data_IF_830804106054
#
_entry.id   IF_830804106054
#
_cell.length_a   1.000
_cell.length_b   1.000
_cell.length_c   1.000
_cell.angle_alpha   90.00
_cell.angle_beta   90.00
_cell.angle_gamma   90.00
#
_symmetry.space_group_name_H-M   'P 1'
#
loop_
_entity.id
_entity.type
_entity.pdbx_description
1 polymer ?
#
# COMPACT_ATOMS: atom_id res chain seq x y z
N UNK A 1 -36.68 29.00 38.61
CA UNK A 1 -35.75 30.42 38.44
C UNK A 1 -34.70 30.21 39.61
N UNK A 2 -33.29 30.12 38.84
CA UNK A 2 -31.97 30.68 39.23
C UNK A 2 -31.35 30.68 38.44
N UNK A 3 -30.34 31.63 37.71
CA UNK A 3 -29.39 32.02 36.88
C UNK A 3 -27.87 31.74 37.74
N UNK A 4 -27.48 31.23 37.14
CA UNK A 4 -25.94 30.97 37.42
C UNK A 4 -24.75 31.78 36.02
N UNK A 5 -24.26 32.58 36.20
CA UNK A 5 -23.12 33.06 35.26
C UNK A 5 -22.26 32.83 35.69
N UNK A 6 -21.32 32.13 34.79
CA UNK A 6 -19.99 31.58 34.86
C UNK A 6 -19.08 32.78 33.49
N UNK A 7 -18.12 33.86 34.68
CA UNK A 7 -17.61 34.41 34.04
C UNK A 7 -15.88 34.11 33.15
N UNK A 8 -15.71 34.15 31.98
CA UNK A 8 -14.46 33.53 31.35
C UNK A 8 -13.64 34.54 31.94
N UNK A 9 -12.35 34.19 32.33
CA UNK A 9 -11.44 34.99 32.56
C UNK A 9 -10.00 34.57 31.48
N UNK A 10 -10.17 35.50 30.40
CA UNK A 10 -8.79 35.40 29.43
C UNK A 10 -7.49 35.75 30.09
N UNK A 11 -6.47 35.17 30.07
CA UNK A 11 -5.00 35.22 30.63
C UNK A 11 -4.24 35.17 29.09
N UNK A 12 -3.99 36.66 29.14
CA UNK A 12 -2.79 37.17 28.39
C UNK A 12 -1.28 36.44 28.64
N UNK A 13 -0.30 36.29 28.16
CA UNK A 13 0.72 36.13 27.92
C UNK A 13 1.51 37.38 26.98
N UNK A 14 2.31 38.23 27.37
CA UNK A 14 3.11 39.21 26.54
C UNK A 14 4.57 38.51 27.15
N UNK A 15 5.14 38.48 26.07
CA UNK A 15 6.81 38.37 25.93
C UNK A 15 7.78 39.27 25.52
N UNK A 16 8.81 39.78 25.74
CA UNK A 16 9.22 41.02 25.50
C UNK A 16 10.20 40.81 24.60
N UNK A 17 10.25 41.23 23.93
CA UNK A 17 11.82 40.93 22.88
C UNK A 17 12.73 41.94 23.00
N UNK A 18 13.38 41.64 23.63
CA UNK A 18 15.17 42.25 23.74
C UNK A 18 15.75 42.26 22.43
N UNK A 19 16.09 44.02 21.64
CA UNK A 19 16.75 43.81 20.44
C UNK A 19 18.23 44.34 21.14
N UNK A 20 18.92 43.72 20.26
CA UNK A 20 20.48 44.03 20.67
C UNK A 20 21.12 43.84 18.49
N UNK A 21 21.62 45.03 18.08
CA UNK A 21 21.80 45.01 16.70
C UNK A 21 22.74 44.88 16.24
N UNK A 22 22.83 44.27 15.32
CA UNK A 22 24.37 44.96 14.10
C UNK A 22 23.94 44.67 12.66
N UNK A 23 24.68 46.05 11.97
CA UNK A 23 24.38 46.18 10.65
C UNK A 23 25.60 45.50 9.89
N UNK A 24 25.04 44.44 9.07
CA UNK A 24 26.09 44.70 7.97
C UNK A 24 25.22 44.24 6.61
N UNK A 25 25.43 44.53 5.38
CA UNK A 25 24.75 44.86 3.96
C UNK A 25 25.11 43.96 3.59
N UNK A 26 24.33 43.79 2.51
CA UNK A 26 23.67 42.42 1.71
C UNK A 26 24.23 42.84 0.20
N UNK A 27 24.71 40.87 -0.29
CA UNK A 27 24.74 40.61 -1.22
C UNK A 27 23.88 39.47 -1.56
N UNK A 28 23.54 39.66 -2.89
CA UNK A 28 22.08 39.35 -3.77
C UNK A 28 22.73 37.89 -3.81
N UNK A 29 22.37 36.85 -3.54
CA UNK A 29 22.55 35.51 -4.00
C UNK A 29 21.07 34.89 -4.11
N UNK A 30 20.86 34.62 -5.51
CA UNK A 30 19.30 34.26 -5.52
C UNK A 30 19.48 32.54 -5.47
N UNK A 31 19.88 32.06 -4.18
CA UNK A 31 20.03 30.54 -3.89
C UNK A 31 18.44 29.46 -4.09
N UNK A 32 17.77 28.98 -4.75
CA UNK A 32 17.16 28.01 -4.55
C UNK A 32 16.77 27.46 -3.01
N UNK A 33 15.90 27.26 -2.75
CA UNK A 33 15.51 26.82 -1.21
C UNK A 33 16.45 25.41 -1.48
N UNK A 34 18.05 25.39 -0.49
CA UNK A 34 18.72 23.84 -0.39
C UNK A 34 17.85 22.98 0.20
N UNK A 35 17.94 21.80 -0.23
CA UNK A 35 17.51 20.73 0.01
C UNK A 35 17.97 19.80 1.38
N UNK A 36 17.26 20.16 2.52
CA UNK A 36 18.23 19.62 3.68
C UNK A 36 19.25 18.58 3.56
N UNK A 37 20.24 18.80 4.04
CA UNK A 37 21.23 17.64 4.07
C UNK A 37 21.22 16.54 5.05
N UNK A 38 20.22 15.43 4.71
CA UNK A 38 20.16 14.42 5.61
C UNK A 38 21.37 13.45 5.26
N UNK A 39 22.45 13.44 6.68
CA UNK A 39 23.02 12.84 6.61
C UNK A 39 22.82 11.01 5.74
N UNK A 40 23.67 10.89 4.78
CA UNK A 40 23.79 9.48 3.75
C UNK A 40 24.42 8.29 5.06
N UNK A 41 23.93 7.95 6.10
CA UNK A 41 24.50 6.87 6.66
C UNK A 41 24.63 5.59 5.23
N UNK A 42 26.23 5.76 4.95
CA UNK A 42 26.38 4.44 4.15
C UNK A 42 26.26 3.31 4.65
N UNK A 43 24.80 2.37 4.41
CA UNK A 43 25.13 0.83 5.15
C UNK A 43 26.31 0.09 5.06
N UNK A 44 26.56 -0.25 6.51
CA UNK A 44 27.68 -1.13 6.25
C UNK A 44 28.16 -2.16 5.33
N UNK A 45 29.13 -3.11 5.51
CA UNK A 45 29.59 -4.02 4.37
C UNK A 45 28.67 -5.43 5.46
N UNK A 46 28.30 -5.21 6.36
CA UNK A 46 27.83 -6.00 7.24
C UNK A 46 26.65 -6.66 7.15
N UNK A 47 25.80 -7.86 7.59
CA UNK A 47 23.88 -8.55 7.43
C UNK A 47 23.24 -7.13 7.63
N UNK A 48 22.16 -7.34 6.73
CA UNK A 48 20.73 -6.34 6.94
C UNK A 48 19.99 -7.26 7.82
N UNK A 49 19.68 -6.69 9.03
CA UNK A 49 18.70 -6.94 9.88
C UNK A 49 17.38 -6.29 10.06
N UNK A 50 16.47 -6.86 10.35
CA UNK A 50 14.69 -6.01 11.38
C UNK A 50 15.38 -6.38 12.81
N UNK A 51 15.77 -5.26 14.03
CA UNK A 51 15.22 -4.99 14.97
C UNK A 51 13.75 -4.63 15.63
N UNK A 52 13.24 -5.47 15.33
CA UNK A 52 11.76 -5.39 15.89
C UNK A 52 11.23 -5.05 17.45
N UNK A 53 11.00 -4.04 17.50
CA UNK A 53 10.31 -3.62 19.14
C UNK A 53 9.35 -4.25 19.35
N UNK A 54 8.98 -4.57 20.99
CA UNK A 54 8.26 -5.28 21.48
C UNK A 54 7.55 -6.36 21.11
N UNK A 55 6.53 -6.84 21.81
CA UNK A 55 5.13 -7.64 20.80
C UNK A 55 4.39 -7.18 20.18
N UNK A 56 3.89 -8.16 19.25
CA UNK A 56 2.85 -7.60 18.23
C UNK A 56 1.99 -7.52 19.07
N UNK A 57 1.31 -6.03 18.59
CA UNK A 57 0.08 -5.28 19.23
C UNK A 57 -1.50 -5.78 18.01
N UNK A 58 -2.06 -5.76 19.02
CA UNK A 58 -3.52 -6.08 18.17
C UNK A 58 -4.08 -5.08 18.49
N UNK A 59 -4.47 -4.51 17.01
CA UNK A 59 -5.46 -2.91 17.15
C UNK A 59 -6.88 -3.33 16.85
N UNK A 60 -7.49 -4.22 16.32
CA UNK A 60 -8.42 -4.11 15.75
C UNK A 60 -9.49 -5.46 15.27
N UNK A 61 -10.60 -5.69 15.57
CA UNK A 61 -11.26 -6.89 14.25
C UNK A 61 -11.17 -5.96 13.19
N UNK A 62 -10.75 -7.35 12.22
CA UNK A 62 -10.63 -6.00 10.78
C UNK A 62 -9.83 -7.62 9.80
N UNK A 63 -9.77 -7.09 8.53
CA UNK A 63 -8.88 -7.40 7.74
C UNK A 63 -8.18 -6.40 6.37
N UNK A 64 -7.23 -6.88 5.77
CA UNK A 64 -6.83 -6.01 4.54
C UNK A 64 -6.01 -4.81 5.43
N UNK A 65 -5.62 -4.75 6.30
CA UNK A 65 -5.05 -3.08 6.75
C UNK A 65 -3.97 -2.52 6.19
N UNK A 66 -4.33 -1.33 6.19
CA UNK A 66 -3.39 -0.61 5.20
C UNK A 66 -2.84 0.82 5.73
N UNK A 67 -1.74 0.96 6.23
CA UNK A 67 -1.35 2.30 6.84
C UNK A 67 -0.09 3.58 6.38
N UNK A 68 -0.44 4.64 6.42
CA UNK A 68 0.48 5.50 5.84
C UNK A 68 0.43 7.13 6.68
N UNK A 69 1.26 7.51 6.42
CA UNK A 69 1.65 8.84 7.13
C UNK A 69 1.50 9.94 6.51
N UNK A 70 0.52 11.29 6.90
CA UNK A 70 -0.16 12.15 6.62
C UNK A 70 0.61 12.86 6.55
N UNK A 71 0.53 14.48 5.76
CA UNK A 71 0.90 15.17 5.59
C UNK A 71 0.68 16.61 7.22
N UNK A 72 -0.24 16.11 7.56
CA UNK A 72 -0.34 16.64 9.04
C UNK A 72 0.65 16.06 10.13
N UNK A 73 1.04 15.07 9.38
CA UNK A 73 1.99 13.81 10.67
C UNK A 73 1.65 13.13 11.33
N UNK A 74 -0.17 13.21 11.20
CA UNK A 74 -0.43 11.75 11.81
C UNK A 74 -0.57 10.46 11.11
N UNK A 75 -0.88 9.33 11.35
CA UNK A 75 -0.67 8.22 10.76
C UNK A 75 -2.28 7.84 10.63
N UNK A 76 -2.72 7.24 9.17
CA UNK A 76 -3.92 6.66 9.05
C UNK A 76 -4.18 5.25 8.82
N UNK A 77 -4.97 4.60 9.40
CA UNK A 77 -4.94 2.90 9.14
C UNK A 77 -6.32 2.58 8.40
N UNK A 78 -6.34 2.51 7.31
CA UNK A 78 -7.56 1.80 6.55
C UNK A 78 -7.79 0.22 6.82
N UNK A 79 -8.68 0.22 6.98
CA UNK A 79 -9.17 -1.65 7.01
C UNK A 79 -10.60 -1.96 6.39
N UNK A 80 -11.18 -3.36 5.98
CA UNK A 80 -12.20 -3.94 5.82
C UNK A 80 -12.71 -4.67 7.21
N UNK A 81 -14.42 -4.09 7.53
CA UNK A 81 -14.66 -5.15 8.27
C UNK A 81 -16.24 -5.28 7.96
N UNK A 82 -16.76 -6.32 8.72
CA UNK A 82 -17.84 -6.55 8.18
C UNK A 82 -18.52 -6.42 6.65
N UNK A 83 -19.29 -5.41 6.30
CA UNK A 83 -19.65 -5.30 4.77
C UNK A 83 -18.81 -3.85 4.42
N UNK A 84 -18.19 -2.71 5.12
CA UNK A 84 -17.48 -1.36 5.00
C UNK A 84 -16.30 -1.36 5.66
N UNK A 85 -16.08 -0.27 4.79
CA UNK A 85 -14.39 0.16 5.19
C UNK A 85 -14.72 1.31 6.02
N UNK A 86 -13.51 1.21 6.99
CA UNK A 86 -13.27 1.71 8.17
C UNK A 86 -11.75 2.43 8.19
N UNK A 87 -11.44 3.39 9.62
CA UNK A 87 -10.22 4.06 9.12
C UNK A 87 -10.45 4.06 11.06
N UNK A 88 -8.71 4.45 11.38
CA UNK A 88 -8.80 4.91 12.61
C UNK A 88 -7.41 5.81 12.62
N UNK A 89 -7.41 6.79 13.05
CA UNK A 89 -5.93 7.54 13.44
C UNK A 89 -4.74 7.50 14.49
N UNK A 90 -3.07 7.56 14.18
CA UNK A 90 -2.69 7.66 15.44
C UNK A 90 -1.95 9.13 15.95
N UNK A 91 -1.79 9.99 16.58
CA UNK A 91 -0.51 10.87 16.43
C UNK A 91 0.23 10.34 17.39
N UNK A 92 0.79 9.04 17.65
CA UNK A 92 2.05 8.97 18.19
C UNK A 92 2.57 7.90 17.73
N UNK A 93 3.32 8.09 16.30
CA UNK A 93 3.41 6.81 15.88
C UNK A 93 3.06 5.57 15.52
N UNK A 94 2.12 5.38 15.81
CA UNK A 94 1.35 3.82 15.49
C UNK A 94 1.09 3.07 16.88
N UNK A 95 1.65 3.81 17.95
CA UNK A 95 1.70 3.28 19.70
C UNK A 95 -0.02 2.83 19.80
N UNK A 96 -0.64 4.41 19.55
CA UNK A 96 -1.96 4.17 19.99
C UNK A 96 -2.73 4.69 19.03
N UNK A 97 -4.36 3.87 18.88
CA UNK A 97 -5.35 4.31 17.44
C UNK A 97 -6.35 4.81 18.01
N UNK A 98 -6.86 5.76 17.44
CA UNK A 98 -8.19 6.55 18.00
C UNK A 98 -9.58 5.47 17.38
N UNK A 99 -10.84 6.07 17.78
CA UNK A 99 -11.84 5.05 17.66
C UNK A 99 -12.14 4.92 15.88
N UNK A 100 -12.92 3.73 15.68
CA UNK A 100 -12.80 3.22 14.35
C UNK A 100 -13.79 4.48 14.23
N UNK A 101 -13.47 5.28 12.56
CA UNK A 101 -14.82 5.83 11.61
C UNK A 101 -14.94 4.40 10.72
N UNK A 102 -16.71 4.60 10.67
CA UNK A 102 -16.83 3.96 9.22
C UNK A 102 -16.86 4.86 8.48
N UNK A 103 -16.03 4.93 6.81
CA UNK A 103 -16.37 5.62 5.99
C UNK A 103 -16.48 5.60 4.58
N UNK A 104 -16.04 4.25 4.56
CA UNK A 104 -16.63 3.72 2.77
C UNK A 104 -17.47 2.60 3.31
N UNK A 105 -19.09 3.49 3.19
CA UNK A 105 -20.31 2.58 3.40
C UNK A 105 -21.07 1.88 2.05
N UNK A 106 -20.97 -0.08 1.83
CA UNK A 106 -20.94 0.05 1.15
C UNK A 106 -22.47 0.02 0.74
N UNK A 107 -23.64 0.38 1.62
CA UNK A 107 -25.25 0.54 1.44
C UNK A 107 -25.18 1.63 0.63
N UNK A 108 -24.43 2.69 0.32
CA UNK A 108 -24.84 3.90 -0.22
C UNK A 108 -24.18 3.82 -1.94
N UNK A 109 -23.40 2.87 -1.82
CA UNK A 109 -23.46 2.82 -3.61
C UNK A 109 -24.64 2.14 -4.28
N UNK A 110 -25.04 1.08 -3.84
CA UNK A 110 -26.40 0.56 -4.61
C UNK A 110 -27.13 -0.45 -3.46
N UNK A 111 -28.55 0.24 -3.45
CA UNK A 111 -29.11 -0.40 -2.29
C UNK A 111 -29.83 -2.11 -2.72
N UNK A 112 -29.45 -1.88 -4.54
CA UNK A 112 -30.23 -3.16 -5.10
C UNK A 112 -29.23 -4.43 -5.12
N UNK A 113 -27.96 -4.07 -5.46
CA UNK A 113 -26.77 -5.23 -6.05
C UNK A 113 -26.05 -5.65 -4.43
N UNK A 114 -26.16 -5.25 -3.26
CA UNK A 114 -25.62 -5.84 -2.14
C UNK A 114 -24.26 -5.71 -2.28
N UNK A 115 -23.64 -5.36 -2.16
CA UNK A 115 -22.15 -5.53 -2.31
C UNK A 115 -21.04 -5.12 -0.84
N UNK A 116 -20.01 -5.59 -1.01
CA UNK A 116 -18.87 -5.27 0.33
C UNK A 116 -18.13 -4.69 0.18
N UNK A 117 -17.39 -3.95 0.77
CA UNK A 117 -15.99 -2.94 0.45
C UNK A 117 -14.93 -4.06 0.97
N UNK A 118 -13.80 -4.56 0.35
CA UNK A 118 -12.61 -4.75 0.66
C UNK A 118 -11.49 -4.61 0.04
N UNK A 119 -10.63 -4.95 0.31
CA UNK A 119 -8.72 -4.69 -0.22
C UNK A 119 -9.19 -3.29 -0.21
N UNK A 120 -8.98 -2.35 1.39
CA UNK A 120 -8.62 -1.18 1.31
C UNK A 120 -7.33 -1.04 1.23
N UNK A 121 -7.21 0.36 0.58
CA UNK A 121 -6.04 1.08 0.10
C UNK A 121 -6.05 2.29 -0.07
N UNK A 122 -5.14 3.43 0.63
CA UNK A 122 -4.96 4.66 0.42
C UNK A 122 -4.11 5.40 -0.08
N UNK A 123 -3.95 6.76 -0.70
CA UNK A 123 -2.76 7.84 -0.32
C UNK A 123 -3.67 8.94 0.14
N UNK A 124 -2.11 9.54 0.37
CA UNK A 124 -2.48 11.56 0.53
C UNK A 124 -1.86 11.74 -0.57
N UNK A 125 -2.66 13.05 -1.15
CA UNK A 125 -1.97 13.50 -2.37
C UNK A 125 -0.90 14.51 -1.80
N UNK A 126 0.34 14.75 -2.27
CA UNK A 126 1.03 15.55 -1.74
C UNK A 126 0.77 16.89 -1.47
N UNK A 127 1.51 18.00 -0.74
CA UNK A 127 0.91 19.34 -0.03
C UNK A 127 1.03 20.31 -1.61
N UNK A 128 1.95 20.08 -2.50
CA UNK A 128 2.32 20.68 -3.68
C UNK A 128 1.97 19.83 -5.03
N UNK A 129 0.19 19.07 -4.64
CA UNK A 129 -0.53 18.94 -5.96
C UNK A 129 -0.83 19.68 -6.42
N UNK A 130 -0.96 20.06 -7.73
CA UNK A 130 -2.02 20.89 -8.60
C UNK A 130 -2.85 21.33 -8.42
N UNK A 131 -4.10 20.10 -8.00
CA UNK A 131 -5.40 20.14 -8.19
C UNK A 131 -6.30 19.93 -6.88
N UNK A 132 -5.48 19.33 -5.92
CA UNK A 132 -5.81 18.40 -4.91
C UNK A 132 -5.03 18.86 -3.34
N UNK A 133 -4.19 19.55 -3.01
CA UNK A 133 -3.35 19.62 -2.17
C UNK A 133 -4.03 18.61 -1.14
N UNK A 134 -3.08 18.05 -0.25
CA UNK A 134 -3.36 17.09 0.78
C UNK A 134 -4.90 15.96 0.82
N UNK A 135 -5.20 15.81 -0.79
CA UNK A 135 -6.35 15.35 -0.82
C UNK A 135 -6.42 13.41 -0.51
N UNK A 136 -7.15 12.96 0.64
CA UNK A 136 -6.66 11.99 0.96
C UNK A 136 -8.03 11.10 -0.34
N UNK A 137 -6.95 10.05 -1.13
CA UNK A 137 -8.24 9.06 -2.04
C UNK A 137 -7.80 8.34 -0.98
N UNK A 138 -9.11 7.67 -0.85
CA UNK A 138 -9.43 5.93 -0.68
C UNK A 138 -9.96 4.90 -1.57
N UNK A 139 -9.19 3.66 -2.46
CA UNK A 139 -9.97 2.63 -2.99
C UNK A 139 -9.81 1.59 -2.49
N UNK A 140 -10.91 1.13 -3.04
CA UNK A 140 -11.50 -0.32 -2.58
C UNK A 140 -11.57 -1.01 -3.54
N UNK A 141 -12.27 -1.77 -2.93
CA UNK A 141 -12.74 -3.29 -4.34
C UNK A 141 -14.19 -3.43 -3.76
N UNK A 142 -15.19 -2.90 -4.86
CA UNK A 142 -16.38 -3.54 -4.04
C UNK A 142 -16.92 -5.12 -4.70
N UNK A 143 -17.33 -5.74 -4.02
CA UNK A 143 -17.24 -7.28 -4.18
C UNK A 143 -19.24 -7.68 -3.92
N UNK A 144 -19.68 -8.07 -5.16
CA UNK A 144 -21.38 -8.59 -4.93
C UNK A 144 -21.31 -10.13 -4.10
N UNK A 145 -21.95 -9.25 -2.67
CA UNK A 145 -21.99 -10.42 -1.75
C UNK A 145 -22.91 -12.08 -2.53
N UNK A 146 -23.92 -11.98 -3.01
CA UNK A 146 -24.50 -13.03 -4.18
C UNK A 146 -23.95 -13.18 -5.33
N UNK A 147 -22.76 -13.78 -5.60
CA UNK A 147 -22.57 -13.49 -6.69
C UNK A 147 -22.97 -14.82 -7.98
N UNK A 148 -24.00 -16.03 -7.34
CA UNK A 148 -25.09 -16.49 -8.27
C UNK A 148 -26.22 -15.88 -8.68
N UNK A 149 -26.61 -14.97 -7.96
CA UNK A 149 -27.59 -14.38 -8.32
C UNK A 149 -27.71 -13.14 -9.14
N UNK A 150 -26.29 -12.26 -8.79
CA UNK A 150 -26.69 -10.86 -8.97
C UNK A 150 -25.88 -10.56 -10.34
N UNK A 151 -26.32 -9.81 -11.74
CA UNK A 151 -25.12 -9.59 -12.16
C UNK A 151 -24.35 -8.48 -12.12
N UNK A 152 -24.21 -7.90 -10.69
CA UNK A 152 -23.36 -6.86 -10.55
C UNK A 152 -21.96 -7.25 -10.28
N UNK A 153 -21.29 -6.26 -11.31
CA UNK A 153 -19.91 -6.47 -11.49
C UNK A 153 -19.04 -6.45 -10.22
N UNK A 154 -17.74 -6.95 -10.21
CA UNK A 154 -16.91 -6.33 -9.12
C UNK A 154 -16.31 -4.99 -10.24
N UNK A 155 -15.90 -4.28 -8.78
CA UNK A 155 -15.21 -2.42 -9.29
C UNK A 155 -14.39 -2.47 -8.12
N UNK A 156 -13.68 -1.16 -8.83
CA UNK A 156 -12.73 -0.71 -8.41
C UNK A 156 -13.60 0.86 -8.10
N UNK A 157 -13.39 1.08 -6.76
CA UNK A 157 -14.17 2.35 -6.44
C UNK A 157 -13.68 3.17 -4.93
N UNK A 158 -13.92 4.48 -5.31
CA UNK A 158 -12.69 5.60 -4.40
C UNK A 158 -13.75 6.86 -3.58
N UNK A 159 -13.41 6.77 -2.57
CA UNK A 159 -13.91 7.75 -1.91
C UNK A 159 -12.44 9.31 -1.63
N UNK A 160 -13.11 10.23 -1.66
CA UNK A 160 -12.21 11.54 -1.24
C UNK A 160 -12.32 12.39 -0.17
N UNK A 161 -11.48 12.60 0.30
CA UNK A 161 -11.51 13.51 1.51
C UNK A 161 -10.36 14.84 1.66
N UNK A 162 -11.16 15.88 1.24
CA UNK A 162 -10.01 16.63 1.32
C UNK A 162 -10.06 18.04 2.73
N UNK A 163 -10.26 17.48 3.49
CA UNK A 163 -10.13 17.82 4.99
C UNK A 163 -9.84 16.61 6.36
N UNK A 164 -8.41 16.58 5.65
CA UNK A 164 -7.81 15.19 6.44
C UNK A 164 -8.29 14.14 7.55
N UNK A 165 -9.42 13.69 6.08
CA UNK A 165 -10.05 12.10 6.37
C UNK A 165 -11.91 13.08 7.70
N UNK A 166 -12.01 14.74 7.71
CA UNK A 166 -13.11 14.79 8.82
C UNK A 166 -14.47 14.00 7.94
N UNK A 167 -14.19 14.58 6.66
CA UNK A 167 -15.51 14.54 6.13
C UNK A 167 -15.05 13.67 4.32
N UNK A 168 -15.87 12.73 3.85
CA UNK A 168 -15.52 11.91 2.83
C UNK A 168 -16.98 12.15 1.69
N UNK A 169 -16.30 11.54 0.15
CA UNK A 169 -17.34 12.31 -0.77
C UNK A 169 -18.09 11.00 -0.71
N UNK A 170 -18.97 11.03 -2.20
CA UNK A 170 -19.93 9.85 -2.26
C UNK A 170 -18.94 8.35 -3.33
N UNK A 171 -19.62 7.79 -3.44
CA UNK A 171 -18.51 6.26 -3.63
C UNK A 171 -18.40 6.78 -4.85
N UNK A 172 -17.36 6.76 -5.51
CA UNK A 172 -17.04 6.71 -6.78
C UNK A 172 -16.83 5.25 -7.68
N UNK A 173 -17.34 4.75 -8.82
CA UNK A 173 -16.68 3.99 -9.19
C UNK A 173 -15.61 4.21 -10.32
N UNK A 174 -14.73 3.94 -10.44
CA UNK A 174 -13.79 4.21 -11.08
C UNK A 174 -13.30 3.07 -13.10
N UNK A 175 -13.68 1.80 -12.13
CA UNK A 175 -13.72 0.47 -12.50
C UNK A 175 -14.37 -0.44 -12.51
N UNK A 176 -15.05 -1.16 -13.68
CA UNK A 176 -15.82 -2.38 -13.33
C UNK A 176 -15.84 -3.21 -14.18
N UNK A 177 -15.44 -4.32 -13.65
CA UNK A 177 -15.16 -5.65 -14.42
C UNK A 177 -16.42 -5.93 -15.12
N UNK A 178 -16.04 -6.55 -16.48
CA UNK A 178 -17.48 -7.30 -17.13
C UNK A 178 -18.03 -8.36 -16.77
N UNK A 179 -19.33 -8.16 -17.00
CA UNK A 179 -19.89 -9.01 -16.32
C UNK A 179 -20.17 -10.80 -17.38
N UNK A 180 -19.83 -11.65 -16.72
CA UNK A 180 -20.07 -13.27 -17.30
C UNK A 180 -20.38 -13.25 -18.58
N UNK A 181 -19.94 -14.50 -19.59
CA UNK A 181 -19.70 -14.84 -20.62
C UNK A 181 -19.50 -16.19 -20.66
N UNK A 182 -18.95 -16.76 -19.31
CA UNK A 182 -18.61 -18.01 -19.53
C UNK A 182 -19.24 -18.45 -17.63
N UNK A 183 -18.85 -19.77 -17.70
CA UNK A 183 -19.48 -20.10 -16.06
C UNK A 183 -18.25 -19.32 -14.92
N UNK A 184 -17.24 -19.19 -15.14
CA UNK A 184 -16.74 -18.67 -14.90
C UNK A 184 -16.52 -17.21 -14.67
N UNK A 185 -16.43 -16.91 -13.17
CA UNK A 185 -16.43 -14.86 -12.53
C UNK A 185 -15.34 -14.67 -12.88
N UNK A 186 -15.35 -13.37 -13.55
CA UNK A 186 -14.29 -12.75 -13.62
C UNK A 186 -14.32 -11.04 -12.83
N UNK A 187 -13.40 -10.99 -12.27
CA UNK A 187 -13.19 -9.61 -11.30
C UNK A 187 -12.09 -8.54 -11.80
N UNK A 188 -12.19 -7.82 -10.67
CA UNK A 188 -11.36 -6.96 -10.44
C UNK A 188 -10.84 -6.60 -9.14
N UNK A 189 -10.00 -6.03 -8.81
CA UNK A 189 -9.26 -7.00 -7.32
C UNK A 189 -8.07 -6.15 -6.83
N UNK A 190 -7.86 -6.03 -5.57
CA UNK A 190 -6.60 -5.37 -4.70
C UNK A 190 -6.18 -3.89 -5.02
N UNK A 191 -6.88 -2.69 -5.38
CA UNK A 191 -6.64 -1.48 -5.86
C UNK A 191 -5.17 -0.90 -4.90
N UNK A 192 -4.18 -0.32 -5.30
CA UNK A 192 -2.90 0.32 -4.49
C UNK A 192 -3.28 2.07 -5.47
N UNK A 193 -2.94 2.89 -4.88
CA UNK A 193 -3.14 4.07 -5.03
C UNK A 193 -1.45 5.03 -5.07
N UNK A 194 -1.48 5.51 -6.29
CA UNK A 194 0.12 5.90 -6.24
C UNK A 194 0.07 7.83 -6.88
N UNK A 195 0.51 8.74 -6.34
CA UNK A 195 0.36 9.77 -7.11
C UNK A 195 1.72 10.10 -7.86
N UNK A 196 2.32 10.44 -8.99
CA UNK A 196 3.53 10.36 -9.59
C UNK A 196 3.98 12.26 -9.37
N UNK A 197 4.93 12.40 -9.40
CA UNK A 197 5.87 13.84 -9.45
C UNK A 197 5.29 15.00 -10.34
N UNK A 198 4.47 14.62 -10.87
CA UNK A 198 3.86 15.77 -12.38
C UNK A 198 2.38 16.08 -11.11
N UNK A 199 1.71 14.57 -10.33
CA UNK A 199 0.41 15.53 -9.77
C UNK A 199 -0.52 14.44 -10.20
N UNK A 200 -0.46 13.29 -10.91
CA UNK A 200 -1.15 12.32 -11.64
C UNK A 200 -1.33 11.67 -10.49
N UNK A 201 -2.25 10.49 -10.26
CA UNK A 201 -2.69 10.01 -9.78
C UNK A 201 -2.94 8.79 -10.58
N UNK A 202 -2.42 7.48 -10.13
CA UNK A 202 -2.89 6.21 -10.44
C UNK A 202 -3.35 5.03 -9.18
N UNK A 203 -4.57 4.51 -9.93
CA UNK A 203 -5.01 3.38 -9.24
C UNK A 203 -4.67 2.19 -10.31
N UNK A 204 -3.83 1.43 -9.45
CA UNK A 204 -3.34 0.03 -9.66
C UNK A 204 -4.36 -0.81 -9.28
N UNK A 205 -4.92 -2.17 -10.21
CA UNK A 205 -5.22 -3.28 -9.29
C UNK A 205 -5.37 -4.75 -10.25
N UNK A 206 -5.19 -5.91 -10.00
CA UNK A 206 -5.25 -6.88 -10.36
C UNK A 206 -6.68 -6.71 -11.53
N UNK A 207 -6.76 -7.74 -12.91
CA UNK A 207 -7.84 -7.48 -13.89
C UNK A 207 -8.09 -8.72 -14.77
N UNK A 208 -8.88 -9.18 -14.21
CA UNK A 208 -9.14 -10.87 -14.88
C UNK A 208 -10.11 -10.09 -16.08
N UNK A 209 -10.44 -9.10 -16.34
CA UNK A 209 -11.44 -8.61 -17.57
C UNK A 209 -11.03 -8.66 -18.76
N UNK A 210 -9.84 -8.90 -18.77
CA UNK A 210 -9.12 -9.17 -20.78
C UNK A 210 -9.33 -10.33 -21.00
N UNK A 211 -9.50 -11.37 -20.03
CA UNK A 211 -9.87 -12.56 -19.94
C UNK A 211 -11.56 -13.49 -19.94
N UNK A 212 -12.14 -12.09 -20.18
CA UNK A 212 -14.06 -12.56 -19.55
C UNK A 212 -13.98 -13.74 -20.48
N UNK A 213 -13.66 -14.34 -21.64
CA UNK A 213 -14.09 -14.96 -22.64
C UNK A 213 -13.04 -16.83 -22.26
N UNK A 214 -12.75 -16.71 -21.30
CA UNK A 214 -11.19 -17.70 -21.35
C UNK A 214 -12.06 -18.61 -19.29
N UNK A 215 -12.39 -19.80 -19.78
CA UNK A 215 -11.89 -20.58 -18.56
C UNK A 215 -11.53 -20.28 -17.12
N UNK A 216 -10.43 -20.31 -17.61
CA UNK A 216 -9.54 -19.89 -16.87
C UNK A 216 -9.08 -18.82 -15.99
N UNK A 217 -9.05 -18.45 -14.82
CA UNK A 217 -8.81 -16.95 -13.92
C UNK A 217 -7.20 -16.93 -14.23
N UNK A 218 -6.76 -16.35 -15.71
CA UNK A 218 -5.89 -15.19 -15.69
C UNK A 218 -5.86 -13.99 -15.39
N UNK A 219 -5.02 -13.57 -14.95
CA UNK A 219 -4.93 -12.24 -14.82
C UNK A 219 -4.02 -11.02 -14.82
N UNK A 220 -4.05 -10.40 -15.26
CA UNK A 220 -3.00 -8.57 -15.72
C UNK A 220 -3.14 -7.84 -14.39
N UNK A 221 -1.88 -6.72 -14.31
CA UNK A 221 -1.89 -5.91 -13.46
C UNK A 221 -2.33 -4.43 -14.83
N UNK A 222 -3.41 -3.93 -14.06
CA UNK A 222 -3.76 -2.72 -15.15
C UNK A 222 -3.55 -1.48 -13.86
N UNK A 223 -4.13 -0.31 -14.57
CA UNK A 223 -3.97 1.00 -14.06
C UNK A 223 -5.04 2.59 -14.42
N UNK A 224 -5.69 2.72 -13.44
CA UNK A 224 -6.06 3.81 -13.87
C UNK A 224 -5.81 5.01 -13.83
N UNK A 225 -5.82 6.01 -14.09
CA UNK A 225 -5.08 7.40 -14.13
C UNK A 225 -5.86 8.68 -14.28
N UNK A 226 -5.88 9.19 -13.34
CA UNK A 226 -6.47 10.85 -13.37
C UNK A 226 -5.29 12.14 -13.46
N UNK A 227 -5.75 12.83 -13.56
CA UNK A 227 -4.94 14.30 -13.84
C UNK A 227 -5.31 15.28 -13.21
N UNK A 228 -6.35 15.40 -12.70
CA UNK A 228 -6.94 16.25 -11.76
C UNK A 228 -7.20 15.99 -10.11
N UNK A 229 -6.35 15.17 -10.29
CA UNK A 229 -5.85 14.83 -8.56
C UNK A 229 -7.68 13.52 -7.81
N UNK A 230 -8.33 13.22 -8.93
CA UNK A 230 -9.42 12.22 -9.01
C UNK A 230 -10.21 12.63 -9.20
N UNK A 231 -10.53 13.55 -9.21
CA UNK A 231 -12.12 14.33 -9.85
C UNK A 231 -12.40 12.89 -11.32
N UNK A 232 -11.51 13.12 -12.57
CA UNK A 232 -12.25 12.64 -13.31
C UNK A 232 -10.91 11.08 -13.44
N UNK A 233 -11.46 10.07 -14.24
CA UNK A 233 -10.43 9.16 -14.37
C UNK A 233 -10.39 8.85 -15.99
N UNK A 234 -8.97 8.35 -16.73
CA UNK A 234 -9.14 7.77 -17.77
C UNK A 234 -10.58 6.49 -17.73
N UNK A 235 -10.74 6.35 -19.41
CA UNK A 235 -12.14 5.40 -19.73
C UNK A 235 -11.92 3.59 -19.65
N UNK A 236 -10.62 3.67 -20.30
CA UNK A 236 -9.96 2.52 -19.80
C UNK A 236 -8.33 2.71 -19.24
N UNK A 237 -8.27 1.58 -18.44
CA UNK A 237 -7.12 0.70 -17.68
C UNK A 237 -6.14 0.61 -19.14
N UNK A 238 -4.80 1.15 -18.55
CA UNK A 238 -3.56 0.56 -19.32
C UNK A 238 -3.29 -0.63 -18.72
N UNK A 239 -2.61 -1.78 -19.55
CA UNK A 239 -2.03 -2.76 -18.78
C UNK A 239 -0.62 -2.32 -18.51
N UNK A 240 0.02 -3.14 -17.34
CA UNK A 240 1.12 -2.64 -16.45
C UNK A 240 2.22 -3.93 -16.93
N UNK A 241 0.98 -5.23 -16.19
CA UNK A 241 2.04 -6.14 -17.01
C UNK A 241 0.97 -7.32 -17.24
N UNK A 242 1.05 -8.06 -17.97
CA UNK A 242 0.87 -9.60 -17.83
C UNK A 242 1.85 -10.69 -18.62
N UNK A 243 1.51 -11.71 -17.91
CA UNK A 243 2.26 -13.29 -18.28
C UNK A 243 1.09 -14.34 -19.17
N UNK A 244 1.66 -14.19 -19.97
CA UNK A 244 0.26 -15.04 -21.07
C UNK A 244 0.19 -16.96 -19.72
N UNK A 245 -0.84 -16.81 -20.02
CA UNK A 245 -1.43 -18.02 -18.68
C UNK A 245 -0.80 -17.96 -17.63
N UNK A 246 -0.92 -16.64 -16.69
CA UNK A 246 -0.63 -16.44 -15.53
C UNK A 246 -1.31 -15.52 -14.99
N UNK A 247 -0.97 -15.20 -13.45
CA UNK A 247 -1.85 -14.64 -12.90
C UNK A 247 -0.82 -13.51 -12.34
N UNK A 248 -1.01 -12.42 -12.47
CA UNK A 248 -0.14 -10.97 -12.04
C UNK A 248 -1.73 -10.81 -10.77
N UNK A 249 -1.07 -10.77 -9.59
CA UNK A 249 -2.00 -10.02 -8.96
C UNK A 249 -1.40 -9.41 -7.56
N UNK A 250 -2.55 -8.29 -6.67
CA UNK A 250 -2.03 -7.85 -5.59
C UNK A 250 -1.08 -6.85 -5.79
N UNK A 251 -1.30 -5.98 -6.89
CA UNK A 251 0.05 -5.02 -6.90
C UNK A 251 0.33 -4.04 -5.71
N UNK A 252 1.63 -3.49 -5.60
CA UNK A 252 1.69 -2.30 -4.59
C UNK A 252 2.97 -2.14 -5.59
N UNK A 253 2.73 -0.26 -6.21
CA UNK A 253 3.82 0.65 -6.36
C UNK A 253 4.09 1.44 -5.53
N UNK A 254 5.17 1.32 -6.05
CA UNK A 254 6.75 2.15 -5.40
C UNK A 254 7.51 2.94 -6.61
N UNK A 255 7.37 4.83 -6.31
CA UNK A 255 8.48 5.46 -6.97
C UNK A 255 9.67 5.39 -6.20
N UNK A 256 11.12 5.37 -7.20
CA UNK A 256 12.46 5.46 -7.12
C UNK A 256 13.31 5.91 -7.65
N UNK A 257 14.23 6.66 -7.38
CA UNK A 257 14.91 6.85 -8.62
C UNK A 257 14.28 8.04 -10.22
N UNK A 258 13.04 8.15 -10.44
CA UNK A 258 12.44 8.41 -11.66
C UNK A 258 11.78 6.83 -12.02
N UNK A 259 11.68 6.14 -11.27
CA UNK A 259 11.00 4.77 -12.01
C UNK A 259 10.01 4.17 -11.07
N UNK A 260 8.65 3.53 -11.65
CA UNK A 260 8.18 3.12 -10.87
C UNK A 260 8.02 1.72 -10.75
N UNK A 261 8.58 1.17 -9.61
CA UNK A 261 8.34 -0.45 -9.07
C UNK A 261 7.05 -0.44 -8.93
N UNK A 262 6.60 -2.16 -9.39
CA UNK A 262 5.23 -2.62 -8.53
C UNK A 262 5.65 -4.07 -8.39
N UNK A 263 5.43 -4.27 -6.63
CA UNK A 263 5.59 -5.79 -6.56
C UNK A 263 4.20 -6.37 -6.83
N UNK A 264 4.19 -7.38 -7.22
CA UNK A 264 3.53 -8.52 -7.98
C UNK A 264 3.16 -9.75 -6.90
N UNK A 265 2.15 -10.33 -6.88
CA UNK A 265 1.85 -11.94 -6.73
C UNK A 265 2.09 -12.67 -7.98
N UNK A 266 3.12 -13.55 -8.79
CA UNK A 266 2.80 -14.40 -10.10
C UNK A 266 2.60 -15.86 -9.72
N UNK A 267 1.69 -16.43 -10.55
CA UNK A 267 1.33 -17.90 -10.39
C UNK A 267 0.95 -18.03 -11.69
N UNK A 268 1.97 -19.24 -12.35
CA UNK A 268 1.82 -20.01 -13.91
C UNK A 268 1.22 -20.95 -13.76
N UNK A 269 0.92 -21.74 -14.82
CA UNK A 269 0.52 -22.43 -14.95
C UNK A 269 1.01 -23.91 -14.49
N UNK A 270 0.36 -24.67 -13.80
CA UNK A 270 0.14 -26.19 -13.11
C UNK A 270 1.11 -25.82 -11.90
N UNK A 271 1.22 -24.47 -11.65
CA UNK A 271 1.58 -24.04 -10.05
C UNK A 271 0.08 -23.67 -9.62
N UNK A 272 0.27 -24.05 -7.92
CA UNK A 272 -0.59 -23.39 -7.26
C UNK A 272 -0.23 -22.65 -6.33
N UNK A 273 1.27 -22.36 -6.14
CA UNK A 273 1.82 -21.33 -5.67
C UNK A 273 2.20 -19.75 -6.26
N UNK A 274 2.14 -19.03 -5.53
CA UNK A 274 2.34 -17.33 -5.95
C UNK A 274 3.86 -16.76 -5.60
N UNK A 275 4.17 -16.41 -6.59
CA UNK A 275 5.87 -16.02 -6.04
C UNK A 275 5.97 -14.47 -6.53
N UNK A 276 6.77 -13.77 -5.03
CA UNK A 276 6.89 -12.03 -5.83
C UNK A 276 7.59 -12.05 -6.75
N UNK A 277 7.24 -10.93 -7.78
CA UNK A 277 8.04 -10.77 -9.00
C UNK A 277 7.29 -9.16 -8.79
N UNK A 278 8.78 -8.17 -8.88
CA UNK A 278 9.21 -6.63 -9.40
C UNK A 278 8.70 -6.84 -10.58
N UNK A 279 7.63 -5.63 -10.79
CA UNK A 279 7.76 -4.68 -12.76
C UNK A 279 8.09 -3.40 -12.63
N UNK A 280 9.15 -3.24 -13.69
CA UNK A 280 9.35 -1.94 -13.85
C UNK A 280 9.22 -1.16 -14.77
N UNK A 281 8.60 0.27 -14.92
CA UNK A 281 9.11 1.28 -15.91
C UNK A 281 9.79 2.44 -15.52
N UNK A 282 9.97 3.41 -16.66
CA UNK A 282 10.47 4.62 -16.22
C UNK A 282 8.90 5.49 -16.22
N UNK A 283 9.44 6.72 -15.03
CA UNK A 283 8.30 7.44 -14.77
C UNK A 283 7.98 8.50 -16.33
N UNK A 284 8.96 8.33 -16.83
CA UNK A 284 8.57 8.59 -18.26
C UNK A 284 7.90 8.24 -19.33
N UNK A 285 8.24 7.04 -19.08
CA UNK A 285 7.53 5.93 -20.06
C UNK A 285 6.05 5.53 -19.43
N UNK A 286 6.06 5.23 -18.23
CA UNK A 286 4.63 5.19 -17.66
C UNK A 286 4.09 4.01 -18.00
N UNK A 287 4.55 3.14 -18.09
CA UNK A 287 3.23 2.18 -18.88
C UNK A 287 2.68 2.06 -20.22
N UNK A 288 3.35 3.02 -21.07
CA UNK A 288 3.29 3.43 -22.52
C UNK A 288 3.66 1.51 -23.06
N UNK A 289 4.39 1.13 -22.79
CA UNK A 289 5.21 -0.42 -23.22
C UNK A 289 4.46 -1.29 -21.80
N UNK A 290 3.84 -2.30 -21.89
CA UNK A 290 3.28 -3.01 -20.68
C UNK A 290 4.47 -4.07 -20.48
N UNK A 291 4.87 -4.57 -19.27
CA UNK A 291 5.88 -5.37 -18.96
C UNK A 291 5.33 -7.33 -19.31
N UNK A 292 5.98 -7.58 -20.38
CA UNK A 292 5.64 -8.99 -20.36
C UNK A 292 6.33 -10.26 -19.53
N UNK A 293 5.66 -11.17 -19.58
CA UNK A 293 6.59 -12.12 -18.36
C UNK A 293 8.08 -12.85 -19.24
N UNK A 294 8.55 -12.49 -20.53
CA UNK A 294 9.73 -12.35 -20.86
C UNK A 294 10.68 -11.20 -20.63
N UNK A 295 10.02 -10.22 -20.39
CA UNK A 295 10.67 -9.01 -20.34
C UNK A 295 12.14 -8.62 -19.44
N UNK A 296 13.08 -7.74 -19.31
CA UNK A 296 14.22 -7.72 -19.00
C UNK A 296 13.55 -6.87 -17.74
N UNK A 297 12.57 -6.14 -17.58
CA UNK A 297 11.80 -4.99 -16.17
C UNK A 297 10.70 -6.23 -15.79
N UNK A 298 10.68 -7.25 -15.74
CA UNK A 298 10.10 -8.10 -14.74
C UNK A 298 11.42 -9.04 -14.02
N UNK A 299 11.55 -8.67 -12.77
CA UNK A 299 12.91 -9.88 -12.26
C UNK A 299 12.68 -10.10 -10.55
N UNK A 300 12.78 -11.57 -10.29
CA UNK A 300 12.55 -11.78 -9.16
C UNK A 300 13.33 -10.82 -8.15
N UNK A 301 12.80 -10.90 -6.98
CA UNK A 301 13.51 -10.32 -5.62
C UNK A 301 13.93 -10.69 -4.70
N UNK A 302 13.86 -12.36 -4.83
CA UNK A 302 14.64 -13.00 -4.14
C UNK A 302 15.80 -13.12 -4.67
N UNK A 303 17.11 -13.29 -3.43
CA UNK A 303 18.30 -13.88 -3.95
C UNK A 303 18.35 -15.32 -4.09
N UNK A 304 17.26 -16.13 -3.13
CA UNK A 304 17.30 -17.64 -3.55
C UNK A 304 15.53 -17.85 -3.70
N UNK A 305 15.38 -17.98 -4.74
CA UNK A 305 14.29 -18.48 -5.60
C UNK A 305 13.30 -19.20 -4.82
N UNK A 306 12.09 -19.45 -4.38
CA UNK A 306 11.44 -20.20 -3.51
C UNK A 306 11.27 -21.36 -4.81
N UNK A 307 10.99 -22.70 -4.05
CA UNK A 307 10.34 -23.83 -4.66
C UNK A 307 9.09 -23.89 -5.02
N UNK A 308 8.87 -23.53 -6.25
CA UNK A 308 7.35 -23.19 -6.85
C UNK A 308 6.65 -24.31 -6.46
N UNK A 309 6.95 -25.64 -5.96
CA UNK A 309 5.96 -26.50 -5.85
C UNK A 309 5.88 -26.84 -4.06
N UNK A 310 6.37 -26.17 -3.85
CA UNK A 310 6.34 -26.27 -2.33
C UNK A 310 6.06 -25.28 -0.98
N UNK A 311 6.10 -23.99 -1.84
CA UNK A 311 6.25 -22.86 -0.97
C UNK A 311 4.78 -21.91 -1.82
N UNK A 312 4.06 -21.26 -0.85
CA UNK A 312 3.72 -20.12 -1.38
C UNK A 312 4.19 -19.03 -0.88
N UNK A 313 4.35 -18.13 -1.40
CA UNK A 313 5.08 -16.60 -1.47
C UNK A 313 4.14 -15.66 -1.88
N UNK A 314 3.29 -15.06 -1.40
CA UNK A 314 1.82 -14.57 -2.38
C UNK A 314 1.74 -13.16 -1.55
N UNK A 315 0.96 -12.05 -2.43
CA UNK A 315 0.90 -11.23 -1.24
C UNK A 315 1.91 -9.90 -0.69
N UNK A 316 2.43 -9.69 -1.83
CA UNK A 316 3.57 -8.88 -1.62
C UNK A 316 3.40 -7.04 -1.61
N UNK A 317 4.04 -6.71 -0.08
CA UNK A 317 4.15 -5.09 -0.14
C UNK A 317 5.55 -4.56 -0.35
N UNK A 318 5.66 -3.39 -0.67
CA UNK A 318 6.82 -2.91 -1.11
C UNK A 318 6.93 -1.37 -0.83
N UNK A 319 7.99 -1.05 0.16
CA UNK A 319 8.21 0.44 0.05
C UNK A 319 9.81 0.74 0.59
N UNK A 320 10.29 1.62 0.06
CA UNK A 320 11.68 2.37 0.80
C UNK A 320 11.85 2.94 1.93
N UNK A 321 12.84 3.14 2.49
CA UNK A 321 13.09 3.63 3.77
C UNK A 321 13.75 4.98 3.33
N UNK A 322 14.49 5.42 4.10
CA UNK A 322 15.57 6.10 4.25
C UNK A 322 16.99 5.51 2.88
N UNK A 323 17.19 4.04 3.38
CA UNK A 323 18.66 3.46 2.75
C UNK A 323 18.04 2.04 2.60
N UNK A 324 17.07 1.74 2.55
CA UNK A 324 16.57 0.07 2.12
C UNK A 324 15.27 0.24 1.25
N UNK A 325 15.58 -0.73 0.14
CA UNK A 325 14.09 -1.59 -0.08
C UNK A 325 13.33 -2.28 1.00
N UNK A 326 12.34 -2.49 0.91
CA UNK A 326 11.76 -3.47 1.74
C UNK A 326 10.42 -3.93 1.52
N UNK A 327 10.70 -5.31 1.02
CA UNK A 327 9.48 -6.00 0.31
C UNK A 327 9.04 -7.26 1.21
N UNK A 328 7.92 -7.36 1.84
CA UNK A 328 7.14 -8.32 2.60
C UNK A 328 6.70 -9.13 1.62
N UNK A 329 6.43 -10.63 1.80
CA UNK A 329 5.55 -11.55 1.41
C UNK A 329 4.71 -12.11 2.48
N UNK A 330 4.06 -12.94 2.05
CA UNK A 330 3.30 -14.33 3.04
C UNK A 330 4.37 -15.20 2.22
N UNK A 331 4.54 -16.04 3.45
CA UNK A 331 5.50 -17.19 3.25
C UNK A 331 4.58 -18.52 4.23
N UNK A 332 4.08 -19.80 3.58
CA UNK A 332 4.22 -21.25 3.99
C UNK A 332 5.27 -22.23 3.95
N UNK A 333 6.33 -21.36 3.89
CA UNK A 333 7.94 -21.72 4.50
C UNK A 333 7.48 -22.68 6.34
N UNK A 334 8.10 -23.62 6.07
CA UNK A 334 7.29 -24.44 7.63
C UNK A 334 6.12 -24.61 8.11
N UNK A 335 5.39 -24.05 6.80
CA UNK A 335 3.71 -24.76 7.38
C UNK A 335 3.53 -25.86 6.58
N UNK A 336 2.48 -26.52 7.80
CA UNK A 336 1.90 -28.11 7.05
C UNK A 336 1.54 -28.27 6.16
N UNK A 337 0.78 -27.29 5.51
CA UNK A 337 -0.23 -27.15 4.70
C UNK A 337 0.56 -25.92 2.92
N UNK A 338 0.73 -26.55 2.19
CA UNK A 338 0.78 -24.99 0.91
C UNK A 338 -0.37 -24.37 1.07
N UNK A 339 -0.09 -23.35 0.07
CA UNK A 339 -1.31 -22.35 0.12
C UNK A 339 -0.73 -20.95 0.95
N UNK A 340 -2.01 -19.93 1.12
CA UNK A 340 -2.26 -19.16 1.82
C UNK A 340 -2.78 -19.56 3.39
N UNK A 341 -3.37 -20.72 3.76
CA UNK A 341 -3.20 -21.54 4.30
C UNK A 341 -2.16 -21.84 5.56
N UNK A 342 -2.33 -21.05 6.68
CA UNK A 342 -1.20 -20.87 8.07
C UNK A 342 0.10 -20.09 7.44
N UNK A 343 0.00 -19.41 5.77
CA UNK A 343 1.03 -18.30 5.75
C UNK A 343 1.08 -17.56 7.15
N UNK A 344 2.34 -17.14 7.14
CA UNK A 344 3.23 -15.93 7.68
C UNK A 344 3.18 -14.96 6.78
N UNK A 345 3.76 -13.52 7.62
CA UNK A 345 4.87 -12.74 6.83
C UNK A 345 6.44 -12.85 6.61
N UNK A 346 6.65 -12.77 5.95
CA UNK A 346 8.24 -12.97 5.80
C UNK A 346 9.00 -11.36 5.19
N UNK A 347 10.22 -11.32 4.96
CA UNK A 347 11.14 -9.79 4.31
C UNK A 347 12.06 -10.47 3.98
N UNK A 348 12.23 -10.01 2.79
CA UNK A 348 13.73 -9.08 1.81
C UNK A 348 13.70 -8.27 1.87
N UNK A 349 15.01 -7.53 2.04
CA UNK A 349 15.41 -6.01 2.22
C UNK A 349 17.10 -6.12 1.49
N UNK A 350 17.01 -4.48 0.71
CA UNK A 350 17.97 -4.12 -0.39
C UNK A 350 18.88 -3.31 0.18
N UNK A 351 19.71 -2.71 0.81
CA UNK A 351 20.33 -1.02 0.53
C UNK A 351 19.96 -0.88 -1.18
N UNK A 352 19.58 0.25 -1.06
CA UNK A 352 19.33 1.25 -1.81
C UNK A 352 20.63 1.55 -3.18
N UNK A 353 21.69 1.82 -2.41
CA UNK A 353 23.17 1.41 -3.28
C UNK A 353 23.53 0.82 -3.40
N UNK A 354 23.30 -0.31 -3.26
CA UNK A 354 23.54 -1.98 -4.07
C UNK A 354 22.45 -2.42 -4.81
N UNK A 355 21.19 -1.19 -4.92
CA UNK A 355 20.72 -1.54 -6.68
C UNK A 355 21.63 -1.32 -7.67
N UNK A 356 21.34 -2.66 -9.04
CA UNK A 356 22.31 -2.64 -9.91
C UNK A 356 22.02 -1.33 -10.90
N UNK A 357 22.78 -0.87 -11.52
CA UNK A 357 22.53 0.27 -12.37
C UNK A 357 21.33 0.56 -13.30
N UNK A 358 20.66 -0.51 -13.73
CA UNK A 358 19.55 -0.66 -14.32
C UNK A 358 18.37 -0.65 -13.49
N UNK A 359 18.79 -0.30 -12.27
CA UNK A 359 17.64 -0.30 -11.33
C UNK A 359 17.19 -1.56 -10.57
N UNK A 360 17.39 -3.03 -11.06
CA UNK A 360 17.37 -3.54 -10.21
C UNK A 360 17.88 -3.92 -9.01
N UNK A 361 16.80 -4.70 -8.07
CA UNK A 361 17.37 -5.39 -6.56
C UNK A 361 17.23 -6.70 -6.32
N UNK A 362 17.91 -7.41 -5.72
CA UNK A 362 18.01 -8.27 -4.75
C UNK A 362 18.07 -8.46 -3.27
N UNK A 363 16.81 -8.94 -2.73
CA UNK A 363 16.98 -8.71 -1.13
C UNK A 363 17.97 -9.97 -0.66
N UNK A 364 18.84 -9.50 0.30
CA UNK A 364 19.29 -10.59 1.13
C UNK A 364 18.51 -11.53 2.13
N UNK A 365 17.78 -10.51 2.61
CA UNK A 365 16.98 -11.40 4.01
C UNK A 365 15.91 -12.51 3.47
N UNK A 366 15.78 -14.11 3.97
CA UNK A 366 14.85 -14.60 3.70
C UNK A 366 14.69 -15.31 5.35
N UNK A 367 13.35 -15.60 5.82
CA UNK A 367 12.70 -16.53 6.46
C UNK A 367 12.80 -16.12 8.18
N UNK A 368 14.03 -15.16 8.95
CA UNK A 368 14.57 -15.19 9.82
C UNK A 368 14.07 -13.82 10.81
N UNK A 369 13.42 -13.02 9.81
CA UNK A 369 12.63 -11.89 10.39
C UNK A 369 10.68 -11.47 10.39
N UNK A 370 10.16 -12.90 10.81
CA UNK A 370 8.97 -12.85 11.00
C UNK A 370 8.54 -12.11 12.53
N UNK A 371 7.96 -10.90 12.03
CA UNK A 371 7.21 -9.65 12.87
C UNK A 371 6.10 -10.74 13.87
N UNK A 372 5.60 -11.91 13.71
CA UNK A 372 4.27 -12.04 13.76
C UNK A 372 4.83 -13.91 14.16
N UNK A 373 5.24 -14.16 15.69
CA UNK A 373 4.98 -15.75 15.36
C UNK A 373 3.58 -16.24 15.91
N UNK A 374 3.01 -16.86 14.70
CA UNK A 374 1.99 -17.64 14.36
C UNK A 374 1.95 -18.83 14.86
N UNK A 375 1.14 -19.89 15.34
CA UNK A 375 1.29 -21.08 15.26
C UNK A 375 0.78 -21.60 13.90
N UNK A 376 1.75 -21.65 13.13
CA UNK A 376 1.68 -22.70 11.60
C UNK A 376 0.35 -24.13 11.26
N UNK A 377 0.56 -24.35 12.39
CA UNK A 377 -0.80 -25.21 11.92
C UNK A 377 -1.67 -24.95 12.45
N UNK A 378 -2.49 -24.35 12.86
CA UNK A 378 -3.84 -23.47 13.56
C UNK A 378 -3.81 -21.98 12.63
N UNK A 379 -2.66 -21.22 13.25
CA UNK A 379 -2.94 -19.67 12.61
C UNK A 379 -2.56 -19.17 11.38
N UNK A 380 -3.28 -17.90 10.73
CA UNK A 380 -2.57 -17.42 9.62
C UNK A 380 -2.55 -15.85 10.00
N UNK A 381 -1.45 -15.88 9.23
CA UNK A 381 -1.11 -14.16 9.08
C UNK A 381 -1.19 -13.97 7.82
N UNK A 382 -2.29 -13.30 7.23
CA UNK A 382 -2.34 -12.92 5.79
C UNK A 382 -2.63 -11.23 5.61
N UNK A 383 -2.08 -11.20 4.33
CA UNK A 383 -2.12 -9.91 3.33
C UNK A 383 -1.31 -8.45 4.15
N UNK A 384 -0.17 -9.25 4.02
CA UNK A 384 0.78 -7.92 5.08
C UNK A 384 0.77 -7.24 4.31
N UNK A 385 1.13 -5.78 5.21
CA UNK A 385 1.58 -4.23 4.60
C UNK A 385 2.72 -3.54 5.28
N UNK A 386 3.27 -2.75 5.15
CA UNK A 386 4.30 -2.20 5.03
C UNK A 386 4.12 -0.81 5.57
N UNK A 387 4.41 0.41 6.43
CA UNK A 387 4.59 1.39 6.15
C UNK A 387 6.25 1.72 6.75
N UNK A 388 6.89 3.37 6.16
CA UNK A 388 7.54 3.51 6.54
C UNK A 388 7.53 4.51 7.67
N UNK A 389 8.12 4.40 8.93
CA UNK A 389 7.96 5.21 9.91
C UNK A 389 9.24 6.45 9.70
N UNK A 390 9.84 6.54 9.35
CA UNK A 390 11.22 7.39 8.97
C UNK A 390 12.03 6.70 9.74
N UNK A 391 13.37 7.03 9.39
CA UNK A 391 14.80 6.66 9.93
C UNK A 391 15.23 5.03 10.09
N UNK A 392 14.89 4.31 9.06
CA UNK A 392 14.65 3.23 8.76
C UNK A 392 13.61 2.25 9.37
N UNK A 393 12.61 2.79 10.11
CA UNK A 393 12.03 2.31 11.23
C UNK A 393 10.41 1.97 10.38
N UNK A 394 10.19 0.92 10.13
CA UNK A 394 9.11 0.10 9.47
C UNK A 394 8.11 -0.09 10.33
N UNK A 395 7.21 -0.09 10.29
CA UNK A 395 5.70 -0.26 10.49
C UNK A 395 4.68 -2.01 9.81
N UNK A 396 5.80 -3.71 10.21
CA UNK A 396 4.42 -4.40 9.96
C UNK A 396 3.04 -4.86 10.12
N UNK A 397 2.53 -4.62 9.03
CA UNK A 397 0.94 -4.66 9.15
C UNK A 397 0.44 -6.17 8.61
N UNK A 398 -0.50 -7.27 9.80
CA UNK A 398 -0.88 -8.23 8.98
C UNK A 398 -2.62 -8.47 9.36
N UNK A 399 -3.24 -9.09 9.07
CA UNK A 399 -4.19 -9.78 9.79
C UNK A 399 -4.08 -10.92 10.23
N UNK A 400 -3.94 -11.15 11.33
CA UNK A 400 -4.16 -12.61 12.15
C UNK A 400 -5.43 -12.91 12.75
N UNK A 401 -6.11 -13.97 12.52
CA UNK A 401 -7.23 -14.90 12.98
C UNK A 401 -8.38 -13.58 12.92
N UNK A 402 -8.72 -12.86 11.91
CA UNK A 402 -9.43 -11.63 11.51
C UNK A 402 -9.38 -10.55 12.35
N UNK A 403 -7.81 -9.78 13.06
CA UNK A 403 -8.15 -9.14 13.55
C UNK A 403 -6.78 -8.50 12.95
N UNK A 404 -6.61 -6.77 12.64
CA UNK A 404 -5.39 -6.42 12.69
C UNK A 404 -4.11 -6.17 13.49
N UNK A 405 -3.44 -6.81 13.29
CA UNK A 405 -2.15 -6.88 14.33
C UNK A 405 -1.16 -5.82 13.41
N UNK A 406 -0.04 -4.98 14.27
CA UNK A 406 1.13 -4.43 13.94
C UNK A 406 2.45 -4.88 14.59
N UNK A 407 3.47 -4.37 14.33
CA UNK A 407 4.69 -4.36 14.98
C UNK A 407 5.59 -3.49 14.30
N UNK A 408 6.38 -3.03 15.37
CA UNK A 408 7.38 -2.00 14.74
C UNK A 408 8.80 -2.22 14.58
N UNK A 409 9.63 -2.21 14.09
CA UNK A 409 10.82 -2.88 13.61
C UNK A 409 11.72 -1.66 13.14
N UNK A 410 12.96 -1.64 13.46
CA UNK A 410 14.18 -0.71 12.67
C UNK A 410 15.24 -1.97 11.50
N UNK A 411 15.09 -1.03 10.24
CA UNK A 411 16.43 -1.85 9.60
C UNK A 411 17.25 -1.38 9.89
N UNK A 412 18.65 -2.09 10.25
CA UNK A 412 20.06 -2.26 10.45
C UNK A 412 21.00 -2.74 9.32
N UNK A 413 21.98 -2.33 9.72
CA UNK A 413 23.12 -3.33 8.88
C UNK A 413 24.05 -3.42 10.21
N UNK A 414 23.89 -4.48 10.43
CA UNK A 414 24.71 -5.24 11.51
C UNK A 414 26.20 -5.31 10.86
N UNK A 415 27.47 -5.35 12.14
CA UNK A 415 28.96 -5.30 11.69
C UNK A 415 29.29 -7.04 11.37
#
# INVERSE_FOLDING_TARGET
MKVYNVILAAASFMLAFASCGKTDNPSTDNGKPGKPDIPSVTPGKGNIVIQWENDPQKVCPGAYARVHKLNDGRYMLVYSSDTDGYLRFSADNCRTWQQPSKVFIASTFSSAAGVTVANAEFAQLRADNPHHPNRIIYAANLRPKNKKTTKTPYSIAIITSDDNGAKWSKIKEIYASRTWSTDVEKGCYEPFVLELPDGTVQVYFADETPYYKDKLRYQNISVMESSDGGDTWTKTPRIVSYNSKYRDGMPVAMLLNDKIYVAIEENGPGTQSFHPKIVCSSAADNWKTPVLGTSAYRFNPLKTPLDSRSIYAGAPYLIHTDNYIVLSYLSSEGAFEMGSKNATMEFTVCAINEMTGDGKFTGKMRGKFRPFSIDQTTDRALWGALCDLGSDTILAVTEWNNSVWIRRGRVVTEK
#
